data_IF_048541153782
#
_entry.id   IF_048541153782
#
_cell.length_a   1.000
_cell.length_b   1.000
_cell.length_c   1.000
_cell.angle_alpha   90.00
_cell.angle_beta   90.00
_cell.angle_gamma   90.00
#
_symmetry.space_group_name_H-M   'P 1'
#
loop_
_entity.id
_entity.type
_entity.pdbx_description
1 polymer ?
#
# COMPACT_ATOMS: atom_id res chain seq x y z
N UNK A 1 -11.99 -21.87 7.58
CA UNK A 1 -13.16 -22.64 6.47
C UNK A 1 -14.46 -22.32 6.47
N UNK A 2 -15.10 -22.73 7.91
CA UNK A 2 -16.68 -22.47 7.84
C UNK A 2 -17.16 -21.38 7.71
N UNK A 3 -16.38 -19.97 8.30
CA UNK A 3 -16.34 -18.51 7.74
C UNK A 3 -16.17 -17.87 6.72
N UNK A 4 -15.17 -18.79 5.67
CA UNK A 4 -14.37 -18.50 4.65
C UNK A 4 -15.78 -18.76 3.58
N UNK A 5 -16.04 -19.91 3.26
CA UNK A 5 -17.41 -20.19 2.73
C UNK A 5 -18.95 -19.78 2.98
N UNK A 6 -18.83 -19.16 4.18
CA UNK A 6 -20.41 -18.51 4.45
C UNK A 6 -20.08 -16.97 3.67
N UNK A 7 -18.98 -16.10 3.86
CA UNK A 7 -18.43 -14.75 3.20
C UNK A 7 -18.18 -14.87 1.39
N UNK A 8 -18.32 -16.32 1.38
CA UNK A 8 -17.76 -15.99 -0.31
C UNK A 8 -19.12 -16.42 -0.88
N UNK A 9 -20.23 -17.76 -0.24
CA UNK A 9 -21.54 -17.85 -0.58
C UNK A 9 -22.40 -16.45 -0.91
N UNK A 10 -22.38 -15.90 0.71
CA UNK A 10 -23.00 -14.15 1.00
C UNK A 10 -22.61 -13.38 -0.02
N UNK A 11 -21.19 -13.11 -0.70
CA UNK A 11 -20.95 -12.29 -1.48
C UNK A 11 -21.33 -12.52 -3.22
N UNK A 12 -20.99 -14.11 -3.37
CA UNK A 12 -21.80 -14.40 -4.78
C UNK A 12 -22.69 -14.39 -5.01
N UNK A 13 -23.33 -14.91 -3.79
CA UNK A 13 -25.31 -14.71 -4.07
C UNK A 13 -26.04 -13.26 -3.86
N UNK A 14 -25.24 -12.12 -3.30
CA UNK A 14 -25.55 -10.88 -2.68
C UNK A 14 -26.09 -9.77 -4.54
N UNK A 15 -27.03 -9.70 -4.79
CA UNK A 15 -27.64 -8.75 -5.59
C UNK A 15 -26.87 -7.54 -5.38
N UNK A 16 -26.39 -7.19 -4.40
CA UNK A 16 -26.01 -5.49 -4.02
C UNK A 16 -24.52 -5.77 -4.19
N UNK A 17 -24.22 -4.70 -4.62
CA UNK A 17 -22.95 -4.69 -5.09
C UNK A 17 -21.80 -4.13 -4.06
N UNK A 18 -22.29 -3.54 -3.42
CA UNK A 18 -21.40 -2.80 -2.18
C UNK A 18 -21.54 -4.24 -1.21
N UNK A 19 -22.37 -4.83 -0.85
CA UNK A 19 -22.24 -5.67 0.01
C UNK A 19 -21.29 -7.08 -0.26
N UNK A 20 -21.40 -7.71 -1.64
CA UNK A 20 -20.32 -8.76 -2.34
C UNK A 20 -19.00 -8.06 -1.89
N UNK A 21 -18.73 -6.67 -1.92
CA UNK A 21 -17.15 -6.19 -2.13
C UNK A 21 -17.30 -5.85 -0.87
N UNK A 22 -17.60 -5.50 0.10
CA UNK A 22 -17.69 -6.32 1.54
C UNK A 22 -17.65 -7.52 2.18
N UNK A 23 -18.13 -8.31 1.37
CA UNK A 23 -17.84 -9.91 1.95
C UNK A 23 -16.83 -10.32 1.38
N UNK A 24 -16.48 -9.64 0.31
CA UNK A 24 -15.42 -10.74 -0.37
C UNK A 24 -13.66 -10.08 0.15
N UNK A 25 -13.96 -8.25 0.51
CA UNK A 25 -12.80 -7.60 0.99
C UNK A 25 -12.78 -8.45 2.72
N UNK A 26 -13.73 -8.70 3.53
CA UNK A 26 -13.69 -9.57 5.00
C UNK A 26 -13.01 -10.59 5.14
N UNK A 27 -13.39 -11.51 3.55
CA UNK A 27 -12.98 -12.93 3.33
C UNK A 27 -11.30 -12.50 2.85
N UNK A 28 -11.29 -11.59 2.30
CA UNK A 28 -9.52 -11.16 2.47
C UNK A 28 -8.82 -10.78 3.66
N UNK A 29 -9.35 -10.07 4.40
CA UNK A 29 -8.69 -9.08 5.42
C UNK A 29 -8.82 -10.28 6.54
N UNK A 30 -9.54 -11.76 6.33
CA UNK A 30 -9.41 -12.40 7.73
C UNK A 30 -8.18 -13.56 6.56
N UNK A 31 -8.54 -14.03 5.26
CA UNK A 31 -7.10 -14.81 4.94
C UNK A 31 -5.34 -14.01 5.23
N UNK A 32 -5.39 -12.89 5.44
CA UNK A 32 -4.26 -12.52 5.57
C UNK A 32 -4.09 -11.89 7.05
N UNK A 33 -5.00 -12.05 8.31
CA UNK A 33 -5.02 -11.44 9.55
C UNK A 33 -4.56 -13.45 9.94
N UNK A 34 -4.70 -14.46 9.38
CA UNK A 34 -4.20 -15.48 9.69
C UNK A 34 -2.65 -15.99 8.92
N UNK A 35 -1.51 -15.46 9.87
CA UNK A 35 0.17 -15.63 9.56
C UNK A 35 0.31 -17.28 10.33
N UNK A 36 -0.44 -17.97 10.41
CA UNK A 36 -0.07 -19.31 11.01
C UNK A 36 -0.90 -20.33 9.74
N UNK A 37 -0.18 -20.84 8.66
CA UNK A 37 -0.48 -21.61 7.87
C UNK A 37 -1.00 -20.88 6.72
N UNK A 38 -0.77 -20.43 6.08
CA UNK A 38 -1.29 -19.59 4.86
C UNK A 38 -1.50 -20.64 3.62
N UNK A 39 -0.61 -21.64 3.05
CA UNK A 39 -0.65 -22.37 2.86
C UNK A 39 -1.87 -23.04 2.60
N UNK A 40 -2.26 -23.75 4.22
CA UNK A 40 -3.65 -24.49 4.33
C UNK A 40 -4.95 -23.33 3.98
N UNK A 41 -4.85 -22.20 3.81
CA UNK A 41 -5.84 -21.43 3.86
C UNK A 41 -5.67 -21.10 2.34
N UNK A 42 -4.94 -20.89 1.68
CA UNK A 42 -5.16 -20.25 -0.23
C UNK A 42 -5.19 -21.50 -0.46
N UNK A 43 -5.00 -23.09 0.06
CA UNK A 43 -5.23 -24.42 -0.51
C UNK A 43 -7.05 -24.54 -0.46
N UNK A 44 -7.50 -23.96 0.55
CA UNK A 44 -9.31 -23.73 1.04
C UNK A 44 -9.87 -22.91 -0.10
N UNK A 45 -9.45 -21.85 -0.36
CA UNK A 45 -9.47 -20.59 -1.04
C UNK A 45 -9.87 -20.92 -2.75
N UNK A 46 -8.65 -21.61 -3.13
CA UNK A 46 -8.99 -22.10 -4.21
C UNK A 46 -9.69 -22.97 -4.70
N UNK A 47 -10.10 -23.48 -3.60
CA UNK A 47 -10.93 -25.36 -3.86
C UNK A 47 -12.22 -24.78 -3.54
N UNK A 48 -12.20 -23.29 -3.22
CA UNK A 48 -13.80 -22.76 -3.03
C UNK A 48 -13.98 -21.90 -4.20
N UNK A 49 -12.83 -21.20 -4.80
CA UNK A 49 -13.27 -20.96 -6.45
C UNK A 49 -13.84 -22.22 -7.60
N UNK A 50 -12.46 -22.89 -6.98
CA UNK A 50 -13.15 -24.31 -8.09
C UNK A 50 -14.53 -24.28 -7.96
N UNK A 51 -15.70 -24.24 -7.10
CA UNK A 51 -16.44 -25.28 -6.44
C UNK A 51 -17.19 -24.49 -6.88
N UNK A 52 -16.88 -22.47 -7.26
CA UNK A 52 -18.11 -21.45 -7.65
C UNK A 52 -17.93 -21.08 -9.32
N UNK A 53 -16.80 -21.35 -9.64
CA UNK A 53 -16.15 -20.98 -11.23
C UNK A 53 -16.21 -22.24 -11.82
N UNK A 54 -16.78 -21.92 -13.54
CA UNK A 54 -16.81 -22.90 -14.02
C UNK A 54 -15.40 -23.63 -14.27
N UNK A 55 -14.93 -24.90 -14.91
CA UNK A 55 -14.21 -25.66 -14.68
C UNK A 55 -12.24 -25.22 -14.62
N UNK A 56 -11.81 -24.55 -13.83
CA UNK A 56 -10.63 -24.12 -14.38
C UNK A 56 -9.48 -25.38 -14.56
N UNK A 57 -9.00 -25.70 -15.71
CA UNK A 57 -8.01 -27.09 -15.38
C UNK A 57 -7.04 -27.01 -14.33
N UNK A 58 -7.03 -28.66 -14.22
CA UNK A 58 -6.51 -28.86 -12.95
C UNK A 58 -4.89 -28.83 -12.63
N UNK A 59 -4.25 -28.72 -13.67
CA UNK A 59 -2.80 -28.03 -14.10
C UNK A 59 -2.51 -27.17 -13.60
N UNK A 60 -3.53 -26.18 -13.68
CA UNK A 60 -3.22 -24.36 -13.26
C UNK A 60 -4.07 -24.25 -11.87
N UNK A 61 -4.41 -25.37 -11.62
CA UNK A 61 -4.91 -25.05 -9.64
C UNK A 61 -3.33 -25.65 -9.06
N UNK A 62 -2.92 -26.64 -9.82
CA UNK A 62 -2.16 -27.50 -8.96
C UNK A 62 -0.46 -26.67 -9.27
N UNK A 63 -0.31 -26.37 -10.03
CA UNK A 63 0.96 -24.92 -10.45
C UNK A 63 1.05 -23.91 -9.68
N UNK A 64 -0.63 -23.05 -8.88
CA UNK A 64 -0.82 -21.77 -7.98
C UNK A 64 -0.69 -22.43 -6.91
N UNK A 65 -1.01 -24.30 -6.56
CA UNK A 65 -0.95 -24.31 -4.85
C UNK A 65 0.36 -24.77 -4.82
N UNK A 66 1.70 -25.22 -6.11
CA UNK A 66 2.88 -25.51 -5.58
C UNK A 66 3.87 -23.76 -5.58
N UNK A 67 3.38 -22.99 -6.58
CA UNK A 67 3.54 -21.26 -5.87
C UNK A 67 3.31 -20.85 -5.34
N UNK A 68 2.14 -21.42 -4.15
CA UNK A 68 2.03 -20.51 -2.84
C UNK A 68 2.59 -21.70 -2.18
N UNK A 69 3.10 -22.86 -1.70
CA UNK A 69 3.73 -23.33 -1.17
C UNK A 69 5.13 -23.58 -1.15
N UNK A 70 5.68 -23.14 -2.62
CA UNK A 70 7.12 -23.41 -2.53
C UNK A 70 7.60 -22.16 -3.01
N UNK A 71 7.11 -20.77 -3.26
CA UNK A 71 7.04 -19.62 -4.00
C UNK A 71 7.45 -19.47 -5.37
N UNK A 72 7.62 -18.70 -6.24
CA UNK A 72 7.28 -18.54 -7.87
C UNK A 72 8.97 -19.50 -8.61
N UNK A 73 7.93 -20.25 -9.47
CA UNK A 73 9.04 -20.73 -10.22
C UNK A 73 8.61 -20.20 -11.90
N UNK A 74 9.64 -20.19 -12.21
CA UNK A 74 9.58 -19.83 -14.09
C UNK A 74 8.86 -21.16 -14.55
N UNK A 75 8.52 -22.50 -14.37
CA UNK A 75 7.72 -23.41 -15.03
C UNK A 75 6.08 -23.25 -14.77
N UNK A 76 5.93 -23.28 -13.60
CA UNK A 76 4.65 -22.90 -13.57
C UNK A 76 4.01 -21.31 -13.85
N UNK A 77 4.99 -20.35 -13.93
CA UNK A 77 4.55 -19.24 -14.31
C UNK A 77 4.37 -18.88 -15.90
N UNK A 78 5.45 -20.02 -16.24
CA UNK A 78 5.10 -20.07 -18.28
C UNK A 78 4.05 -20.82 -18.58
N UNK A 79 3.62 -21.96 -17.57
CA UNK A 79 1.91 -22.77 -17.54
C UNK A 79 0.77 -21.47 -17.39
N UNK A 80 0.79 -20.59 -16.07
CA UNK A 80 -0.27 -19.53 -15.80
C UNK A 80 -0.29 -18.79 -17.44
N UNK A 81 1.32 -18.34 -17.96
CA UNK A 81 1.20 -17.37 -19.14
C UNK A 81 0.67 -18.07 -20.31
N UNK A 82 0.68 -19.09 -20.45
CA UNK A 82 0.05 -19.63 -21.90
C UNK A 82 -1.19 -19.98 -21.63
N UNK A 83 -1.65 -20.39 -20.53
CA UNK A 83 -3.26 -20.11 -20.11
C UNK A 83 -4.04 -19.03 -20.02
N UNK A 84 -3.63 -18.04 -19.44
CA UNK A 84 -3.95 -16.80 -19.43
C UNK A 84 -4.25 -16.63 -21.29
N UNK A 85 -2.76 -16.49 -22.16
CA UNK A 85 -2.77 -16.34 -23.38
C UNK A 85 -3.75 -17.19 -24.38
N UNK A 86 -4.07 -17.84 -24.16
CA UNK A 86 -5.55 -19.08 -25.22
C UNK A 86 -6.95 -18.11 -25.13
N UNK A 87 -7.18 -18.83 -26.20
CA UNK A 87 -8.39 -17.89 -26.32
C UNK A 87 -9.63 -17.96 -25.38
N UNK A 88 -9.65 -19.01 -24.54
CA UNK A 88 -10.56 -19.27 -23.54
C UNK A 88 -9.32 -19.46 -22.01
N UNK A 89 -9.26 -18.14 -21.63
CA UNK A 89 -8.70 -18.46 -20.51
C UNK A 89 -8.99 -18.15 -19.47
N UNK A 90 -8.74 -19.11 -18.30
CA UNK A 90 -9.20 -18.67 -16.71
C UNK A 90 -9.39 -18.14 -16.41
N UNK A 91 -10.64 -17.53 -15.39
CA UNK A 91 -11.31 -16.33 -14.50
C UNK A 91 -9.99 -15.81 -14.09
N UNK A 92 -10.27 -14.37 -14.02
CA UNK A 92 -9.15 -13.35 -14.05
C UNK A 92 -9.05 -13.22 -12.47
N UNK A 93 -10.05 -13.66 -11.61
CA UNK A 93 -10.09 -13.77 -10.06
C UNK A 93 -9.30 -14.75 -9.23
N UNK A 94 -8.66 -15.76 -10.10
CA UNK A 94 -7.69 -16.16 -9.99
C UNK A 94 -5.93 -16.12 -9.69
N UNK A 95 -5.67 -14.98 -10.70
CA UNK A 95 -4.71 -14.48 -10.37
C UNK A 95 -4.63 -12.85 -9.75
N UNK A 96 -6.01 -12.44 -9.59
CA UNK A 96 -6.27 -11.62 -8.89
C UNK A 96 -5.80 -11.60 -7.25
N UNK A 97 -5.42 -13.50 -7.14
CA UNK A 97 -5.36 -13.22 -5.60
C UNK A 97 -4.43 -12.02 -5.31
N UNK A 98 -5.07 -11.45 -3.88
CA UNK A 98 -3.61 -10.09 -3.30
C UNK A 98 -2.05 -10.87 -3.03
N UNK A 99 -2.36 -12.52 -2.34
CA UNK A 99 -1.05 -13.24 -2.15
C UNK A 99 -0.34 -13.69 -3.01
N UNK A 100 -0.89 -14.06 -3.95
CA UNK A 100 -0.36 -14.31 -5.55
C UNK A 100 0.31 -12.81 -6.14
N UNK A 101 -0.02 -11.36 -6.28
CA UNK A 101 0.33 -10.23 -6.63
C UNK A 101 1.36 -9.68 -6.16
N UNK A 102 1.64 -10.33 -4.10
CA UNK A 102 2.40 -10.01 -3.95
C UNK A 102 4.03 -10.59 -3.98
N UNK A 103 3.49 -12.15 -4.41
CA UNK A 103 4.37 -12.77 -5.05
C UNK A 103 4.78 -12.08 -6.38
N UNK A 104 4.15 -12.12 -6.91
CA UNK A 104 4.79 -11.37 -8.42
C UNK A 104 5.28 -10.29 -7.81
N UNK A 105 4.86 -9.23 -7.05
CA UNK A 105 5.71 -8.27 -6.76
C UNK A 105 7.06 -8.22 -6.60
N UNK A 106 7.25 -9.13 -5.17
CA UNK A 106 8.84 -9.64 -4.96
C UNK A 106 9.38 -10.50 -6.10
N UNK A 107 8.91 -11.05 -7.68
CA UNK A 107 8.89 -11.80 -8.53
C UNK A 107 9.14 -10.77 -9.49
N UNK A 108 9.42 -9.42 -9.98
CA UNK A 108 9.57 -8.64 -10.77
C UNK A 108 8.61 -8.68 -12.37
N UNK A 109 7.90 -8.79 -12.32
CA UNK A 109 6.88 -8.73 -12.73
C UNK A 109 6.66 -9.17 -14.89
N UNK A 110 6.07 -10.00 -15.07
CA UNK A 110 5.08 -10.03 -16.22
C UNK A 110 3.68 -10.38 -15.68
N UNK A 111 3.44 -11.47 -15.17
CA UNK A 111 1.66 -11.56 -14.99
C UNK A 111 0.73 -10.76 -13.99
N UNK A 112 1.28 -9.63 -13.83
CA UNK A 112 0.70 -8.69 -13.09
C UNK A 112 0.09 -7.50 -13.72
N UNK A 113 0.75 -7.42 -15.23
CA UNK A 113 -0.20 -6.44 -16.64
C UNK A 113 -1.52 -7.10 -16.67
N UNK A 114 -1.64 -8.53 -16.72
CA UNK A 114 -2.61 -9.05 -17.00
C UNK A 114 -3.59 -9.04 -16.01
N UNK A 115 -3.21 -9.59 -14.84
CA UNK A 115 -4.34 -9.09 -13.81
C UNK A 115 -4.92 -7.64 -13.48
N UNK A 116 -3.80 -6.52 -13.84
CA UNK A 116 -4.78 -5.35 -13.48
C UNK A 116 -5.20 -5.01 -14.43
N UNK A 117 -4.96 -5.47 -15.61
CA UNK A 117 -5.28 -4.59 -17.13
C UNK A 117 -6.71 -5.21 -17.57
N UNK A 118 -6.98 -6.43 -17.16
CA UNK A 118 -7.83 -7.22 -17.63
C UNK A 118 -9.07 -7.45 -16.81
N UNK A 119 -10.17 -7.00 -17.44
CA UNK A 119 -11.65 -6.38 -17.25
C UNK A 119 -12.82 -7.79 -17.64
N UNK A 120 -13.34 -8.49 -16.86
CA UNK A 120 -14.16 -9.51 -17.09
C UNK A 120 -15.47 -8.95 -16.93
N UNK A 121 -15.99 -9.38 -17.77
CA UNK A 121 -18.07 -9.54 -17.75
C UNK A 121 -18.35 -10.75 -17.67
N UNK A 122 -19.46 -10.99 -16.88
CA UNK A 122 -19.93 -11.89 -16.62
C UNK A 122 -21.64 -11.69 -17.09
N UNK A 123 -22.06 -12.29 -18.31
CA UNK A 123 -23.05 -12.24 -18.50
C UNK A 123 -24.40 -13.24 -18.01
N UNK A 124 -25.06 -13.39 -17.16
CA UNK A 124 -25.80 -13.61 -16.92
C UNK A 124 -27.25 -14.49 -17.47
N UNK A 125 -27.83 -13.74 -19.11
CA UNK A 125 -28.92 -14.07 -19.58
C UNK A 125 -29.09 -15.35 -20.39
N UNK A 126 -28.35 -16.41 -19.87
CA UNK A 126 -28.22 -17.70 -20.51
C UNK A 126 -28.01 -18.88 -19.68
N UNK A 127 -28.04 -20.36 -19.87
CA UNK A 127 -27.67 -21.22 -19.12
C UNK A 127 -26.33 -21.72 -18.87
N UNK A 128 -25.61 -20.93 -19.64
CA UNK A 128 -24.17 -21.06 -19.48
C UNK A 128 -23.78 -19.13 -18.96
N UNK A 129 -22.65 -19.30 -18.74
CA UNK A 129 -22.52 -18.14 -18.15
C UNK A 129 -21.35 -17.60 -19.37
N UNK A 130 -21.89 -16.70 -20.18
CA UNK A 130 -20.36 -16.40 -21.11
C UNK A 130 -19.94 -15.30 -20.88
N UNK A 131 -18.38 -15.61 -20.18
CA UNK A 131 -17.20 -14.65 -19.88
C UNK A 131 -16.69 -14.08 -21.02
N UNK A 132 -16.36 -12.42 -20.99
CA UNK A 132 -15.74 -11.84 -21.76
C UNK A 132 -15.39 -10.83 -20.81
N UNK A 133 -13.63 -11.13 -21.33
CA UNK A 133 -12.40 -10.75 -21.61
C UNK A 133 -12.11 -9.27 -22.36
N UNK A 134 -12.06 -7.90 -21.45
CA UNK A 134 -11.27 -7.11 -22.56
C UNK A 134 -9.83 -6.88 -22.12
N UNK A 135 -9.13 -6.73 -23.34
CA UNK A 135 -7.52 -6.65 -23.18
C UNK A 135 -7.05 -5.28 -23.43
N UNK A 136 -7.99 -4.57 -24.38
CA UNK A 136 -7.14 -3.05 -24.37
C UNK A 136 -6.26 -2.87 -23.87
N UNK A 137 -6.19 -2.29 -22.57
CA UNK A 137 -4.80 -1.83 -22.24
C UNK A 137 -3.49 -2.49 -21.91
N UNK A 138 -3.86 -3.71 -22.08
CA UNK A 138 -2.75 -5.05 -21.64
C UNK A 138 -1.43 -4.90 -22.30
N UNK A 139 -1.78 -4.54 -23.34
CA UNK A 139 0.10 -4.54 -24.28
C UNK A 139 0.26 -3.34 -23.65
N UNK A 140 -0.15 -2.13 -23.87
CA UNK A 140 0.44 -0.34 -23.09
C UNK A 140 0.83 -1.09 -21.63
N UNK A 141 0.66 -1.27 -20.77
CA UNK A 141 0.59 -1.88 -19.62
C UNK A 141 1.80 -2.78 -19.50
N UNK A 142 2.13 -3.71 -20.50
CA UNK A 142 3.06 -4.40 -20.19
C UNK A 142 4.47 -3.95 -20.81
N UNK A 143 4.40 -2.79 -21.69
CA UNK A 143 5.87 -2.37 -22.49
C UNK A 143 5.73 -1.40 -21.23
N UNK A 144 5.27 -0.65 -20.69
CA UNK A 144 5.58 0.26 -19.38
C UNK A 144 6.21 -0.37 -18.44
N UNK A 145 5.84 -2.25 -17.98
CA UNK A 145 6.09 -2.54 -17.16
C UNK A 145 7.62 -3.18 -17.72
N UNK A 146 7.67 -3.48 -18.80
CA UNK A 146 9.09 -3.41 -19.38
C UNK A 146 10.08 -2.17 -18.74
N UNK A 147 9.88 -0.77 -19.35
CA UNK A 147 10.12 0.68 -19.76
C UNK A 147 10.56 0.70 -18.15
N UNK A 148 9.81 0.32 -16.96
CA UNK A 148 9.98 0.56 -15.73
C UNK A 148 11.14 -0.46 -15.14
N UNK A 149 10.94 -1.95 -15.28
CA UNK A 149 12.08 -2.64 -15.18
C UNK A 149 13.40 -2.14 -16.32
N UNK A 150 13.75 -1.63 -17.06
CA UNK A 150 14.63 -1.47 -17.28
C UNK A 150 15.50 -0.53 -16.78
N UNK A 151 14.49 0.91 -16.45
CA UNK A 151 14.86 2.14 -15.92
C UNK A 151 15.49 1.21 -14.45
N UNK A 152 14.69 0.84 -13.26
CA UNK A 152 15.05 0.13 -12.12
C UNK A 152 16.12 -0.91 -12.32
N UNK A 153 16.51 -1.58 -13.12
CA UNK A 153 18.18 -2.06 -13.69
C UNK A 153 19.07 -1.53 -13.48
N UNK A 154 19.11 -0.08 -14.69
CA UNK A 154 20.12 0.54 -15.07
C UNK A 154 20.53 1.89 -13.81
N UNK A 155 19.99 1.35 -12.86
CA UNK A 155 20.78 2.88 -11.40
C UNK A 155 21.24 3.77 -11.32
N UNK A 156 22.29 3.75 -11.86
CA UNK A 156 22.95 5.41 -12.46
C UNK A 156 21.81 6.54 -13.29
N UNK A 157 21.34 6.16 -13.29
CA UNK A 157 20.26 7.42 -14.48
C UNK A 157 19.18 7.81 -14.11
N UNK A 158 18.93 7.06 -12.73
CA UNK A 158 17.65 7.00 -11.76
C UNK A 158 17.02 8.81 -12.11
N UNK A 159 17.72 9.48 -12.03
CA UNK A 159 17.56 11.43 -11.67
C UNK A 159 17.23 11.56 -13.01
N UNK A 160 17.68 11.08 -14.27
CA UNK A 160 17.72 11.63 -16.02
C UNK A 160 16.12 11.13 -16.20
N UNK A 161 15.64 9.97 -15.55
CA UNK A 161 14.44 9.29 -15.81
C UNK A 161 13.53 9.42 -15.16
N UNK A 162 13.55 10.60 -14.53
CA UNK A 162 12.34 11.21 -13.75
C UNK A 162 10.85 11.31 -13.94
N UNK A 163 10.99 12.20 -15.18
CA UNK A 163 9.87 12.53 -16.24
C UNK A 163 9.17 11.56 -16.25
N UNK A 164 9.58 10.18 -16.87
CA UNK A 164 9.07 8.78 -17.18
C UNK A 164 8.87 8.38 -16.10
N UNK A 165 9.25 7.93 -15.14
CA UNK A 165 8.73 7.71 -13.70
C UNK A 165 7.57 8.11 -13.18
N UNK A 166 7.80 9.40 -13.33
CA UNK A 166 6.69 10.52 -12.62
C UNK A 166 4.85 9.60 -13.74
N UNK A 167 5.57 9.69 -15.09
CA UNK A 167 4.36 9.06 -15.99
C UNK A 167 3.85 7.63 -15.59
N UNK A 168 5.04 6.64 -15.53
CA UNK A 168 4.58 5.44 -14.75
C UNK A 168 3.62 5.37 -13.55
N UNK A 169 4.35 6.32 -12.98
CA UNK A 169 3.52 6.41 -11.49
C UNK A 169 1.91 6.71 -11.81
N UNK A 170 1.52 6.67 -12.75
CA UNK A 170 0.12 7.07 -12.93
C UNK A 170 -0.82 5.93 -13.43
N UNK A 171 0.12 4.48 -13.14
CA UNK A 171 -0.78 3.59 -13.27
C UNK A 171 -0.56 2.79 -11.57
N UNK A 172 -1.32 2.49 -11.16
CA UNK A 172 -1.27 1.88 -9.87
C UNK A 172 -0.47 0.78 -9.29
N UNK A 173 -0.31 0.04 -10.77
CA UNK A 173 0.53 -1.12 -10.60
C UNK A 173 2.12 -1.03 -10.93
N UNK A 174 2.45 -0.21 -11.32
CA UNK A 174 3.92 0.36 -11.76
C UNK A 174 3.72 1.28 -10.34
N UNK A 175 2.95 1.84 -9.82
CA UNK A 175 3.34 2.50 -8.09
C UNK A 175 3.55 1.67 -7.37
N UNK A 176 3.07 0.13 -7.26
CA UNK A 176 3.15 -0.61 -6.35
C UNK A 176 4.43 -1.79 -6.02
N UNK A 177 4.71 -1.47 -7.66
CA UNK A 177 5.96 -2.08 -8.04
C UNK A 177 7.01 -1.07 -7.24
N UNK A 178 7.27 0.28 -8.19
CA UNK A 178 7.77 1.32 -7.32
C UNK A 178 8.17 1.46 -5.84
N UNK A 179 6.80 1.24 -5.12
CA UNK A 179 7.23 1.50 -4.22
C UNK A 179 7.99 0.33 -3.36
N UNK A 180 7.66 -1.10 -3.77
CA UNK A 180 8.11 -2.48 -3.22
C UNK A 180 9.90 -2.10 -3.48
N UNK A 181 10.14 -1.60 -5.05
CA UNK A 181 11.36 -1.59 -4.93
C UNK A 181 12.15 -0.69 -4.16
N UNK A 182 11.28 0.72 -4.01
CA UNK A 182 11.64 1.51 -3.00
C UNK A 182 11.83 0.91 -1.32
N UNK A 183 11.19 0.18 -0.98
CA UNK A 183 11.38 -0.50 -0.09
C UNK A 183 12.01 -1.44 0.18
N UNK A 184 12.73 -2.50 -0.26
CA UNK A 184 13.53 -3.10 -0.88
C UNK A 184 14.85 -2.49 -0.76
N UNK A 185 15.05 -1.61 -1.56
CA UNK A 185 16.13 -1.00 -2.00
C UNK A 185 16.91 0.06 -0.32
N UNK A 186 16.04 0.83 0.36
CA UNK A 186 16.07 1.49 0.97
C UNK A 186 16.06 1.04 2.61
N UNK A 187 15.82 -0.45 2.83
CA UNK A 187 15.81 -1.32 4.11
C UNK A 187 16.27 -2.35 3.71
N UNK A 188 17.88 -2.13 3.14
CA UNK A 188 17.87 -3.50 3.10
C UNK A 188 18.96 -3.94 4.39
N UNK A 189 19.30 -5.13 4.45
CA UNK A 189 19.49 -5.12 5.94
C UNK A 189 21.53 -5.71 5.85
N UNK A 190 22.10 -5.43 4.61
CA UNK A 190 23.61 -5.81 3.78
C UNK A 190 24.36 -5.24 4.30
N UNK A 191 24.09 -4.43 5.11
CA UNK A 191 25.11 -2.83 5.75
C UNK A 191 25.83 -2.31 4.36
N UNK A 192 25.27 -2.37 3.73
CA UNK A 192 26.15 -1.16 2.58
C UNK A 192 24.79 -0.05 2.74
N UNK A 193 24.72 0.47 3.35
CA UNK A 193 23.72 1.53 2.92
C UNK A 193 23.55 2.15 1.49
N UNK A 194 22.39 2.38 1.01
CA UNK A 194 22.14 3.34 0.02
C UNK A 194 21.65 4.52 0.77
N UNK A 195 21.65 5.80 0.75
CA UNK A 195 21.31 6.74 1.42
C UNK A 195 19.99 7.25 0.40
N UNK A 196 18.72 7.64 0.97
CA UNK A 196 17.96 8.08 0.21
C UNK A 196 18.16 9.10 -0.17
N UNK A 197 18.39 9.15 -1.71
CA UNK A 197 18.00 10.44 -2.42
C UNK A 197 16.67 11.32 -2.31
N UNK A 198 16.89 12.91 -2.68
CA UNK A 198 15.80 13.44 -2.66
C UNK A 198 15.12 12.53 -3.82
N UNK A 199 15.06 12.09 -4.59
CA UNK A 199 14.60 11.42 -5.57
C UNK A 199 13.50 10.71 -4.71
N UNK A 200 13.85 9.79 -4.39
CA UNK A 200 12.80 8.80 -3.71
C UNK A 200 11.89 9.22 -2.94
N UNK A 201 12.41 10.37 -2.19
CA UNK A 201 11.09 10.76 -1.31
C UNK A 201 9.89 11.41 -2.27
N UNK A 202 10.56 12.25 -3.48
CA UNK A 202 9.58 12.65 -4.35
C UNK A 202 8.80 11.41 -4.97
N UNK A 203 9.29 10.25 -5.29
CA UNK A 203 8.57 8.69 -6.04
C UNK A 203 7.55 8.81 -4.95
N UNK A 204 7.63 8.65 -3.54
CA UNK A 204 6.93 7.95 -2.45
C UNK A 204 5.94 9.16 -2.28
N UNK A 205 5.85 10.36 -2.56
CA UNK A 205 5.19 11.69 -2.56
C UNK A 205 4.05 11.81 -3.43
N UNK A 206 4.51 11.58 -4.67
CA UNK A 206 3.63 11.25 -6.00
C UNK A 206 2.95 9.96 -6.05
N UNK A 207 3.42 8.79 -5.52
CA UNK A 207 2.40 7.49 -5.65
C UNK A 207 1.50 8.25 -4.31
N UNK A 208 1.41 8.63 -3.34
CA UNK A 208 0.72 9.05 -2.58
C UNK A 208 -0.22 10.11 -2.50
N UNK A 209 0.06 10.91 -3.78
CA UNK A 209 -1.15 11.82 -4.09
C UNK A 209 -1.85 11.34 -5.20
N UNK A 210 -1.46 10.14 -5.81
CA UNK A 210 -2.16 9.71 -6.81
C UNK A 210 -2.89 8.62 -6.53
N UNK A 211 -2.60 7.49 -5.63
CA UNK A 211 -3.07 6.35 -4.94
C UNK A 211 -3.81 6.10 -3.76
N UNK A 212 -5.20 6.43 -3.63
CA UNK A 212 -5.15 6.30 -2.22
C UNK A 212 -5.52 4.92 -1.58
N UNK A 213 -5.38 3.80 -2.76
CA UNK A 213 -5.17 2.45 -2.54
C UNK A 213 -3.40 1.81 -2.04
N UNK A 214 -2.80 2.49 -1.87
CA UNK A 214 -1.10 2.68 -1.62
C UNK A 214 -1.27 3.10 -0.35
N UNK A 215 -1.55 3.79 0.15
CA UNK A 215 -1.38 4.66 1.50
C UNK A 215 -1.12 3.98 2.83
N UNK A 216 -1.68 2.79 2.83
CA UNK A 216 -1.17 1.98 3.90
C UNK A 216 0.08 1.62 3.32
N UNK A 217 0.37 1.51 2.28
CA UNK A 217 1.59 0.97 2.41
C UNK A 217 2.82 1.93 2.42
N UNK A 218 2.48 3.24 1.94
CA UNK A 218 3.04 4.32 1.76
C UNK A 218 3.46 4.26 3.40
N UNK A 219 2.43 4.59 4.16
CA UNK A 219 2.28 4.53 5.93
C UNK A 219 3.84 3.40 6.28
N UNK A 220 3.26 2.32 6.34
CA UNK A 220 4.10 1.09 6.59
C UNK A 220 5.81 1.32 5.74
N UNK A 221 6.11 1.94 4.48
CA UNK A 221 7.05 2.27 4.37
C UNK A 221 7.73 3.46 5.06
N UNK A 222 7.10 4.09 5.26
CA UNK A 222 7.75 5.41 6.07
C UNK A 222 8.04 4.93 7.65
N UNK A 223 7.07 4.45 8.40
CA UNK A 223 7.24 3.93 9.71
C UNK A 223 8.61 2.72 9.60
N UNK A 224 8.73 1.78 8.71
CA UNK A 224 10.14 1.13 8.38
C UNK A 224 11.67 1.71 8.12
N UNK A 225 11.36 2.62 7.33
CA UNK A 225 12.26 3.76 7.03
C UNK A 225 12.70 4.64 8.39
N UNK A 226 11.63 5.37 9.06
CA UNK A 226 11.72 5.84 10.75
C UNK A 226 12.82 4.87 11.20
N UNK A 227 12.33 3.71 11.71
CA UNK A 227 12.58 2.64 12.39
C UNK A 227 13.92 2.67 12.56
N UNK A 228 14.67 2.02 10.82
CA UNK A 228 15.48 1.85 10.49
C UNK A 228 16.51 2.95 11.04
N UNK A 229 16.48 4.10 10.22
CA UNK A 229 17.48 5.31 10.46
C UNK A 229 17.05 5.67 11.71
N UNK A 230 16.71 5.34 12.88
CA UNK A 230 16.81 5.52 14.12
C UNK A 230 17.80 4.64 14.81
N UNK A 231 17.98 2.95 14.15
CA UNK A 231 18.70 2.50 14.67
C UNK A 231 20.21 2.53 14.59
N UNK A 232 20.19 3.39 13.17
CA UNK A 232 21.70 3.65 12.97
C UNK A 232 22.32 4.12 13.86
N UNK A 233 24.11 3.80 14.18
CA UNK A 233 24.93 4.19 14.24
C UNK A 233 25.68 5.67 13.56
N UNK A 234 25.15 6.71 14.00
CA UNK A 234 25.30 7.53 13.41
C UNK A 234 25.41 9.06 14.38
N UNK A 235 25.96 9.80 13.72
CA UNK A 235 25.68 10.96 14.89
C UNK A 235 24.07 11.28 15.29
N UNK A 236 23.96 12.11 16.49
CA UNK A 236 22.10 12.09 16.65
C UNK A 236 21.36 13.17 15.80
N UNK A 237 22.61 14.22 15.67
CA UNK A 237 22.25 15.23 14.61
C UNK A 237 22.15 15.06 12.83
N UNK A 238 22.68 14.18 12.42
CA UNK A 238 22.33 13.69 11.25
C UNK A 238 21.13 12.64 11.08
N UNK A 239 20.50 11.74 12.22
CA UNK A 239 20.01 11.03 12.54
C UNK A 239 18.41 11.79 12.20
N UNK A 240 18.52 12.89 13.34
CA UNK A 240 17.06 13.53 13.16
C UNK A 240 17.31 14.50 11.75
N UNK A 241 18.33 15.03 11.64
CA UNK A 241 18.15 15.39 10.07
C UNK A 241 16.92 14.70 8.77
N UNK A 242 17.75 13.16 8.94
CA UNK A 242 16.79 12.16 8.29
C UNK A 242 15.75 12.00 8.52
N UNK A 243 15.19 11.84 10.11
CA UNK A 243 13.80 11.89 10.99
C UNK A 243 12.93 12.73 10.24
N UNK A 244 13.56 14.51 10.31
CA UNK A 244 12.82 15.41 9.70
C UNK A 244 12.17 15.21 7.83
N UNK A 245 13.03 14.67 7.18
CA UNK A 245 12.57 14.22 6.08
C UNK A 245 11.50 13.57 5.79
N UNK A 246 11.53 11.88 6.89
CA UNK A 246 10.46 11.30 7.02
C UNK A 246 9.39 11.93 7.24
N UNK A 247 9.06 12.74 8.25
CA UNK A 247 7.93 13.43 8.95
C UNK A 247 7.11 14.22 8.22
N UNK A 248 8.07 15.14 7.38
CA UNK A 248 7.11 15.53 5.77
C UNK A 248 7.08 14.81 5.36
N UNK A 249 7.15 13.81 5.01
CA UNK A 249 6.17 12.60 4.30
C UNK A 249 5.09 12.03 5.25
N UNK A 250 5.29 12.20 6.47
CA UNK A 250 4.19 11.79 7.01
C UNK A 250 3.06 12.73 7.23
N UNK A 251 3.72 14.51 6.60
CA UNK A 251 2.73 15.30 6.74
C UNK A 251 2.03 15.75 5.88
N UNK A 252 2.70 14.98 4.64
CA UNK A 252 1.88 14.79 3.40
C UNK A 252 1.05 13.96 2.98
N UNK A 253 1.06 12.25 3.83
CA UNK A 253 0.30 11.50 3.28
C UNK A 253 -0.74 11.76 5.02
N UNK A 254 -0.29 12.54 5.51
CA UNK A 254 -1.64 12.92 6.08
C UNK A 254 -2.65 14.30 5.43
N UNK A 255 -2.31 15.03 4.59
CA UNK A 255 -2.77 15.86 3.63
C UNK A 255 -3.46 15.21 2.54
N UNK A 256 -3.22 13.54 1.77
CA UNK A 256 -3.98 12.97 1.34
C UNK A 256 -4.92 11.91 2.09
N UNK A 257 -5.52 11.86 3.34
CA UNK A 257 -6.27 11.83 3.85
C UNK A 257 -6.22 10.78 5.03
N UNK A 258 -4.94 10.32 5.53
CA UNK A 258 -4.53 9.22 6.59
C UNK A 258 -3.98 10.30 7.57
N UNK A 259 -4.81 11.12 7.86
CA UNK A 259 -4.68 11.63 9.12
C UNK A 259 -4.50 11.12 10.30
N UNK A 260 -5.78 10.51 10.87
CA UNK A 260 -5.51 9.97 12.03
C UNK A 260 -4.78 8.67 12.13
N UNK A 261 -4.23 7.75 10.98
CA UNK A 261 -3.32 6.75 11.57
C UNK A 261 -2.02 7.12 11.62
N UNK A 262 -1.46 8.74 11.12
CA UNK A 262 0.17 9.27 11.13
C UNK A 262 -0.52 9.86 11.87
N UNK A 263 -1.04 10.64 12.47
CA UNK A 263 -1.51 11.65 14.21
C UNK A 263 -1.49 10.17 15.13
N UNK A 264 -1.77 9.11 15.03
CA UNK A 264 -1.78 8.37 16.30
C UNK A 264 0.04 7.75 16.24
N UNK A 265 0.07 7.29 15.03
CA UNK A 265 1.79 7.04 15.07
C UNK A 265 2.74 8.47 16.22
N UNK A 266 2.45 9.18 15.46
CA UNK A 266 3.70 10.32 15.81
C UNK A 266 3.19 10.29 17.57
N UNK A 267 2.01 10.49 18.05
CA UNK A 267 1.62 10.01 19.40
C UNK A 267 2.27 9.21 20.06
N UNK A 268 1.73 7.95 19.63
CA UNK A 268 2.51 7.28 19.85
C UNK A 268 4.18 7.02 19.99
N UNK A 269 4.45 7.23 19.41
CA UNK A 269 6.30 7.50 19.09
C UNK A 269 6.38 8.13 20.42
N UNK A 270 5.87 9.52 20.12
CA UNK A 270 6.09 10.66 21.33
C UNK A 270 5.94 10.04 23.13
N UNK A 271 4.83 9.52 23.19
CA UNK A 271 4.60 8.55 24.61
C UNK A 271 5.19 7.61 25.39
N UNK A 272 5.79 7.24 24.11
CA UNK A 272 7.41 5.65 24.20
C UNK A 272 8.72 6.77 23.82
N UNK A 273 9.12 7.98 23.88
CA UNK A 273 10.22 8.33 23.38
C UNK A 273 11.02 7.98 22.37
N UNK A 274 10.34 7.71 21.43
CA UNK A 274 11.02 6.86 20.04
C UNK A 274 10.98 8.06 19.43
N UNK A 275 11.01 9.37 19.79
CA UNK A 275 11.06 10.69 18.56
C UNK A 275 11.23 11.91 19.32
N UNK A 276 11.72 12.77 19.03
CA UNK A 276 12.43 13.90 19.75
C UNK A 276 11.68 14.85 19.75
N UNK A 277 11.24 15.87 21.20
CA UNK A 277 9.92 16.74 21.50
C UNK A 277 10.63 17.74 19.86
N UNK A 278 11.39 18.17 19.63
CA UNK A 278 12.09 18.79 18.16
C UNK A 278 11.06 18.55 17.23
N UNK A 279 11.31 17.11 16.84
CA UNK A 279 10.74 16.60 15.65
C UNK A 279 8.97 16.57 15.67
N UNK A 280 8.77 16.02 17.31
CA UNK A 280 7.31 16.29 17.59
C UNK A 280 6.25 17.78 17.37
N UNK A 281 7.42 18.81 17.77
CA UNK A 281 6.97 20.34 17.64
C UNK A 281 7.02 20.62 16.36
N UNK A 282 7.94 20.00 15.28
CA UNK A 282 8.13 20.50 14.10
C UNK A 282 6.63 20.19 12.99
N UNK A 283 6.48 18.43 13.78
CA UNK A 283 5.03 18.26 12.64
C UNK A 283 3.85 18.88 13.37
N UNK A 284 3.84 19.27 14.38
CA UNK A 284 2.58 19.41 15.30
C UNK A 284 2.61 20.81 14.41
N UNK A 285 3.88 21.99 14.21
CA UNK A 285 3.73 23.31 13.88
C UNK A 285 2.98 23.26 12.02
N UNK A 286 3.77 22.15 11.26
CA UNK A 286 3.50 21.56 10.09
C UNK A 286 2.42 21.04 9.72
N UNK A 287 1.62 20.36 10.58
CA UNK A 287 0.34 20.01 10.58
C UNK A 287 -0.48 21.02 10.80
N UNK A 288 -0.52 22.31 11.37
CA UNK A 288 -1.62 23.37 12.21
C UNK A 288 -1.58 23.93 10.49
N UNK A 289 -0.50 24.42 10.07
CA UNK A 289 -0.36 25.29 9.12
C UNK A 289 -0.31 24.98 7.99
N UNK A 290 -1.18 23.47 7.74
CA UNK A 290 -1.64 22.45 6.47
C UNK A 290 -3.16 22.71 6.70
N UNK A 291 -3.90 22.69 7.68
CA UNK A 291 -4.86 22.21 7.94
C UNK A 291 -5.92 23.83 8.58
N UNK A 292 -7.05 23.68 8.34
CA UNK A 292 -8.10 24.38 8.38
C UNK A 292 -9.71 23.84 8.49
N UNK A 293 -10.72 24.60 9.88
CA UNK A 293 -11.42 24.23 9.93
C UNK A 293 -12.76 24.15 9.15
N UNK A 294 -13.47 23.44 8.81
CA UNK A 294 -14.47 22.38 10.49
C UNK A 294 -13.00 21.05 10.78
N UNK A 295 -12.59 20.87 11.85
CA UNK A 295 -12.01 19.93 12.22
C UNK A 295 -13.29 18.50 12.74
N UNK A 296 -12.94 17.45 12.32
CA UNK A 296 -13.47 16.60 12.64
C UNK A 296 -13.39 16.01 14.33
N UNK A 297 -14.18 15.67 15.20
CA UNK A 297 -13.84 15.33 16.90
C UNK A 297 -12.80 14.51 16.66
N UNK A 298 -12.57 13.04 15.85
CA UNK A 298 -11.42 12.13 15.73
C UNK A 298 -10.05 12.78 15.56
N UNK A 299 -10.05 13.89 14.64
CA UNK A 299 -9.00 14.85 14.07
C UNK A 299 -8.24 15.49 15.55
N UNK A 300 -9.04 16.08 15.74
CA UNK A 300 -8.87 16.91 17.16
C UNK A 300 -8.28 15.94 18.19
N UNK A 301 -9.31 14.93 18.72
CA UNK A 301 -8.35 14.06 19.45
C UNK A 301 -7.35 13.60 19.78
N UNK A 302 -6.94 12.98 18.14
CA UNK A 302 -5.54 12.81 18.12
C UNK A 302 -4.72 13.73 17.86
N UNK A 303 -5.28 15.18 17.38
CA UNK A 303 -3.83 16.02 17.26
C UNK A 303 -3.52 16.83 18.76
N UNK A 304 -4.88 16.90 19.72
CA UNK A 304 -4.61 17.59 20.93
C UNK A 304 -3.73 17.20 22.18
N UNK A 305 -3.19 15.78 22.18
CA UNK A 305 -2.21 15.28 23.19
C UNK A 305 -1.00 16.01 23.00
N UNK A 306 -0.35 16.64 21.22
CA UNK A 306 0.71 17.60 20.78
C UNK A 306 0.52 18.53 21.26
N UNK A 307 -0.11 19.11 21.09
CA UNK A 307 -0.61 20.79 21.12
C UNK A 307 -0.75 21.38 22.60
N UNK A 308 -1.46 20.32 23.73
CA UNK A 308 -1.78 20.46 24.98
C UNK A 308 0.25 20.41 25.46
N UNK A 309 0.98 19.45 24.66
CA UNK A 309 1.86 19.60 26.44
C UNK A 309 3.28 19.87 25.67
N UNK A 310 3.07 21.01 26.83
CA UNK A 310 4.04 22.03 27.58
C UNK A 310 5.52 22.02 26.99
N UNK A 311 5.91 20.63 26.44
CA UNK A 311 7.46 20.27 26.38
C UNK A 311 7.27 20.52 24.60
N UNK A 312 6.32 20.55 23.79
CA UNK A 312 6.12 20.37 22.57
C UNK A 312 5.70 21.68 22.63
N UNK A 313 4.85 22.54 22.75
CA UNK A 313 4.08 23.96 23.07
C UNK A 313 4.63 24.85 24.05
N UNK A 314 5.70 25.29 24.34
CA UNK A 314 6.03 26.48 25.33
C UNK A 314 5.42 27.73 24.74
N UNK A 315 5.61 28.50 25.67
CA UNK A 315 5.17 29.92 25.89
C UNK A 315 5.71 30.51 24.30
N UNK A 316 6.88 29.96 24.36
CA UNK A 316 7.61 30.78 22.96
C UNK A 316 7.17 30.69 21.76
N UNK A 317 7.23 28.97 21.87
CA UNK A 317 6.34 28.27 20.75
C UNK A 317 5.09 29.18 20.25
N UNK A 318 4.02 29.22 21.27
CA UNK A 318 2.65 29.95 20.76
C UNK A 318 2.91 31.23 20.57
N UNK A 319 4.04 32.13 21.12
CA UNK A 319 3.96 33.52 20.46
C UNK A 319 4.44 33.46 18.72
N UNK A 320 5.83 32.61 18.24
CA UNK A 320 5.65 32.29 16.66
C UNK A 320 4.50 31.96 16.31
N UNK A 321 3.65 30.70 16.84
CA UNK A 321 2.84 29.87 15.88
C UNK A 321 1.26 30.66 16.16
N UNK A 322 0.70 31.74 16.18
CA UNK A 322 -0.65 31.82 16.92
C UNK A 322 -2.05 30.65 16.56
N UNK A 323 -1.53 29.94 15.18
CA UNK A 323 -2.37 29.10 14.90
C UNK A 323 -2.45 28.28 16.16
N UNK A 324 -1.61 27.51 16.83
CA UNK A 324 -1.27 26.40 17.79
C UNK A 324 -2.34 27.40 18.84
N UNK A 325 -2.08 28.23 19.24
CA UNK A 325 -3.22 28.88 20.13
C UNK A 325 -4.75 29.10 19.82
N UNK A 326 -4.84 29.52 18.93
CA UNK A 326 -6.09 29.48 18.15
C UNK A 326 -6.84 27.97 18.14
N UNK A 327 -5.72 27.46 17.43
CA UNK A 327 -6.56 25.63 17.94
C UNK A 327 -7.10 25.37 19.11
N UNK A 328 -6.25 25.51 19.82
CA UNK A 328 -6.16 25.61 21.60
C UNK A 328 -7.90 25.99 21.76
N UNK A 329 -7.83 27.43 21.48
CA UNK A 329 -8.67 28.09 21.98
C UNK A 329 -10.23 27.13 21.62
N UNK A 330 -10.30 27.34 20.59
CA UNK A 330 -11.79 26.87 19.62
C UNK A 330 -11.84 25.17 20.48
N UNK A 331 -10.64 24.36 20.41
CA UNK A 331 -11.17 23.13 20.68
C UNK A 331 -11.22 22.62 21.80
N UNK A 332 -10.43 23.32 23.03
CA UNK A 332 -10.56 23.26 24.27
C UNK A 332 -11.56 24.07 25.13
N UNK A 333 -11.88 25.20 24.38
CA UNK A 333 -12.81 26.73 25.06
C UNK A 333 -14.22 26.04 25.46
N UNK A 334 -14.55 24.52 25.01
CA UNK A 334 -15.71 24.49 24.71
C UNK A 334 -16.05 23.20 25.74
N UNK A 335 -15.01 22.73 26.17
CA UNK A 335 -15.04 22.08 27.50
C UNK A 335 -15.06 22.21 28.56
N UNK A 336 -15.63 23.36 29.43
CA UNK A 336 -15.95 23.34 30.84
C UNK A 336 -17.57 22.91 31.30
#
# INVERSE_FOLDING_TARGET
MYTQMLLNNVGWKCKNQKQSEICSSLAQQLRLAFEGKKEDIEGVHIGIIQSCIDKIPLHIIQAMQTMFAKGLNPADITQLYQAYSNPNPPPVVLIRDPFFTEMLIDGLFSALSYSSCVIETINSDGILPKRKQNKLELNSTKEKMQQLVDILYSYEDLLLSLEQLLELIKLPVLSAAILHYLRTFLIREDGVLTEPIPLHYVLIDKIAEKHFNLHERVFKLLCALYDHLSGQNEVAEIIMERQRQIIDRFVNLLFFGMAIPVLEKIVGMFKSGYIDVSLVRYFGIEVLELVEQPYSSQFISALLPIVTNREVFDRATFEKHPIAKEFMLLNCGNSK
#
